data_IF_902932618908
#
_entry.id   IF_902932618908
#
_cell.length_a   1.000
_cell.length_b   1.000
_cell.length_c   1.000
_cell.angle_alpha   90.00
_cell.angle_beta   90.00
_cell.angle_gamma   90.00
#
_symmetry.space_group_name_H-M   'P 1'
#
loop_
_entity.id
_entity.type
_entity.pdbx_description
1 polymer ?
#
# COMPACT_ATOMS: atom_id res chain seq x y z
N UNK A 1 15.52 1.26 15.51
CA UNK A 1 14.15 0.86 15.73
C UNK A 1 13.09 2.27 15.47
N UNK A 2 12.28 2.38 14.83
CA UNK A 2 11.62 3.95 14.56
C UNK A 2 10.10 3.27 14.90
N UNK A 3 9.33 4.48 15.86
CA UNK A 3 7.66 4.09 15.25
C UNK A 3 7.33 5.35 14.96
N UNK A 4 5.86 5.21 14.24
CA UNK A 4 4.74 6.25 14.59
C UNK A 4 3.54 5.93 15.21
N UNK A 5 2.97 7.52 15.17
CA UNK A 5 1.79 7.11 15.90
C UNK A 5 0.91 8.56 15.25
N UNK A 6 -0.02 8.60 14.68
CA UNK A 6 -0.82 9.24 13.75
C UNK A 6 -2.60 9.33 13.75
N UNK A 7 -3.45 10.47 14.64
CA UNK A 7 -4.68 10.29 14.69
C UNK A 7 -5.09 9.94 12.89
N UNK A 8 -6.51 9.39 12.68
CA UNK A 8 -6.87 9.48 11.76
C UNK A 8 -7.67 10.97 11.22
N UNK A 9 -7.37 11.81 10.44
CA UNK A 9 -7.97 13.09 9.85
C UNK A 9 -9.53 13.20 9.61
N UNK A 10 -10.60 14.27 9.62
CA UNK A 10 -11.70 13.86 8.92
C UNK A 10 -11.53 14.34 7.26
N UNK A 11 -10.58 14.34 6.82
CA UNK A 11 -10.15 14.78 5.62
C UNK A 11 -10.12 13.38 5.03
N UNK A 12 -9.07 12.65 5.69
CA UNK A 12 -8.65 11.27 5.85
C UNK A 12 -10.25 10.13 5.95
N UNK A 13 -10.71 10.39 6.98
CA UNK A 13 -11.97 9.62 7.15
C UNK A 13 -12.71 9.78 5.81
N UNK A 14 -13.42 10.79 5.38
CA UNK A 14 -14.47 11.26 4.65
C UNK A 14 -13.76 10.29 3.10
N UNK A 15 -12.37 10.72 2.66
CA UNK A 15 -12.02 9.89 1.07
C UNK A 15 -12.00 8.31 1.47
N UNK A 16 -11.44 7.93 2.44
CA UNK A 16 -11.38 5.98 3.08
C UNK A 16 -13.07 5.49 3.32
N UNK A 17 -13.79 6.54 3.52
CA UNK A 17 -15.15 5.95 3.95
C UNK A 17 -15.03 5.46 5.20
N UNK A 18 -13.97 5.94 6.13
CA UNK A 18 -14.07 5.36 7.61
C UNK A 18 -14.81 6.34 8.38
N UNK A 19 -16.27 4.90 9.09
CA UNK A 19 -16.71 5.87 10.35
C UNK A 19 -16.29 5.06 11.60
N UNK A 20 -16.39 6.29 12.37
CA UNK A 20 -15.76 5.96 14.04
C UNK A 20 -16.47 4.56 14.42
N UNK A 21 -16.08 3.87 15.35
CA UNK A 21 -16.49 3.10 16.45
C UNK A 21 -17.46 1.91 15.01
N UNK A 22 -17.28 1.73 13.72
CA UNK A 22 -17.65 1.07 12.87
C UNK A 22 -16.42 0.09 12.79
N UNK A 23 -16.71 -0.94 13.14
CA UNK A 23 -15.66 -2.47 13.10
C UNK A 23 -15.51 -2.61 11.68
N UNK A 24 -16.42 -2.53 10.66
CA UNK A 24 -16.10 -2.64 9.30
C UNK A 24 -14.66 -2.07 8.67
N UNK A 25 -14.88 -0.67 9.45
CA UNK A 25 -13.75 -0.01 8.98
C UNK A 25 -12.60 -0.13 9.43
N UNK A 26 -12.13 -0.99 10.44
CA UNK A 26 -10.83 -1.55 11.02
C UNK A 26 -9.97 -2.09 10.36
N UNK A 27 -10.45 -3.10 9.07
CA UNK A 27 -9.82 -3.48 8.47
C UNK A 27 -8.56 -2.25 7.53
N UNK A 28 -9.70 -1.21 7.30
CA UNK A 28 -9.07 0.37 6.32
C UNK A 28 -7.65 0.53 7.30
N UNK A 29 -8.28 1.11 7.93
CA UNK A 29 -7.44 1.70 9.06
C UNK A 29 -5.91 0.60 9.66
N UNK A 30 -5.94 -0.62 9.93
CA UNK A 30 -5.26 -1.23 9.69
C UNK A 30 -3.84 -1.57 8.92
N UNK A 31 -4.66 -1.70 7.52
CA UNK A 31 -4.40 -1.49 6.00
C UNK A 31 -3.37 -0.25 5.57
N UNK A 32 -4.29 0.95 6.21
CA UNK A 32 -3.82 2.30 6.26
C UNK A 32 -2.46 2.25 7.12
N UNK A 33 -2.38 1.53 8.30
CA UNK A 33 -1.03 1.97 9.07
C UNK A 33 0.41 1.24 8.28
N UNK A 34 -0.11 0.37 7.79
CA UNK A 34 0.89 -0.77 6.74
C UNK A 34 1.58 0.60 5.51
N UNK A 35 0.53 0.77 5.14
CA UNK A 35 0.68 2.00 3.56
C UNK A 35 1.42 3.13 4.19
N UNK A 36 1.36 3.38 5.52
CA UNK A 36 1.66 5.31 6.12
C UNK A 36 3.21 4.24 6.66
N UNK A 37 3.24 3.21 7.17
CA UNK A 37 5.02 2.64 7.32
C UNK A 37 5.44 2.28 6.28
N UNK A 38 4.99 1.82 5.47
CA UNK A 38 6.06 2.27 3.63
C UNK A 38 6.00 3.04 3.49
N UNK A 39 5.31 4.32 3.53
CA UNK A 39 5.69 5.36 2.90
C UNK A 39 6.86 6.02 3.85
N UNK A 40 6.95 6.42 5.60
CA UNK A 40 7.59 6.61 5.91
C UNK A 40 9.00 6.73 6.16
N UNK A 41 9.13 4.82 5.96
CA UNK A 41 10.93 4.33 5.74
C UNK A 41 11.01 4.24 4.40
N UNK A 42 10.28 4.44 3.52
CA UNK A 42 10.64 4.16 2.32
C UNK A 42 12.58 4.31 2.09
N UNK A 43 12.53 5.61 2.30
CA UNK A 43 14.32 6.27 2.08
C UNK A 43 15.23 5.30 2.63
N UNK A 44 15.04 4.44 3.47
CA UNK A 44 15.56 3.71 4.44
C UNK A 44 16.26 2.32 3.72
N UNK A 45 15.56 2.02 2.50
CA UNK A 45 15.85 0.85 1.47
C UNK A 45 15.63 1.52 0.32
N UNK A 46 15.71 2.83 -0.54
CA UNK A 46 15.63 3.35 -1.71
C UNK A 46 17.17 2.55 -2.13
N UNK A 47 16.74 2.42 -3.38
CA UNK A 47 18.20 1.29 -3.93
C UNK A 47 18.94 0.41 -3.17
N UNK A 48 17.91 -0.42 -2.96
CA UNK A 48 18.08 -1.72 -2.13
C UNK A 48 17.39 -3.00 -2.48
N UNK A 49 17.41 -4.02 -2.89
CA UNK A 49 16.04 -5.08 -3.21
C UNK A 49 16.38 -5.62 -2.15
N UNK A 50 15.09 -5.51 -1.12
CA UNK A 50 15.09 -6.09 0.38
C UNK A 50 13.13 -6.41 0.19
N UNK A 51 13.52 -7.57 0.76
CA UNK A 51 12.15 -8.20 0.98
C UNK A 51 11.26 -7.98 2.77
N UNK A 52 10.72 -7.45 2.53
CA UNK A 52 9.89 -6.72 3.64
C UNK A 52 8.82 -7.70 4.62
N UNK A 53 9.26 -8.41 5.76
CA UNK A 53 7.90 -8.86 6.62
C UNK A 53 7.38 -8.15 7.49
N UNK A 54 5.95 -7.90 7.18
CA UNK A 54 4.63 -7.52 7.75
C UNK A 54 4.54 -8.72 8.91
N UNK A 55 4.40 -7.82 10.12
CA UNK A 55 3.48 -8.60 11.13
C UNK A 55 2.60 -7.89 12.12
N UNK A 56 1.26 -8.45 11.89
CA UNK A 56 0.28 -7.87 12.47
C UNK A 56 -0.76 -8.86 12.70
N UNK A 57 -1.45 -8.28 14.10
CA UNK A 57 -2.77 -9.29 14.43
C UNK A 57 -4.07 -8.88 13.37
N UNK A 58 -4.17 -8.23 12.69
CA UNK A 58 -4.98 -7.81 11.73
C UNK A 58 -4.40 -9.26 10.62
N UNK A 59 -5.34 -9.95 10.34
CA UNK A 59 -4.95 -11.05 8.60
C UNK A 59 -5.79 -10.52 7.72
N UNK A 60 -6.92 -9.69 8.08
CA UNK A 60 -7.32 -8.79 6.84
C UNK A 60 -6.54 -8.20 6.40
N UNK A 61 -5.69 -7.33 6.91
CA UNK A 61 -4.42 -6.38 6.83
C UNK A 61 -3.14 -6.65 5.82
N UNK A 62 -2.96 -8.36 6.46
CA UNK A 62 -2.34 -8.76 5.98
C UNK A 62 -2.22 -9.44 4.49
N UNK A 63 -3.36 -10.37 4.56
CA UNK A 63 -4.24 -10.60 3.43
C UNK A 63 -4.44 -9.50 2.30
N UNK A 64 -4.31 -8.18 2.44
CA UNK A 64 -4.83 -7.01 1.78
C UNK A 64 -3.16 -6.49 1.12
N UNK A 65 -2.23 -6.52 2.00
CA UNK A 65 -1.00 -6.60 2.20
C UNK A 65 -0.61 -7.20 0.56
N UNK A 66 -0.33 -8.41 1.00
CA UNK A 66 0.43 -9.28 0.12
C UNK A 66 -0.54 -9.65 -1.02
N UNK A 67 -2.00 -9.56 -1.07
CA UNK A 67 -2.90 -9.72 -2.37
C UNK A 67 -3.26 -8.64 -3.00
N UNK A 68 -3.02 -6.97 -2.73
CA UNK A 68 -3.48 -5.82 -2.84
C UNK A 68 -4.77 -6.25 -3.64
N UNK A 69 -5.54 -6.64 -2.95
CA UNK A 69 -7.03 -6.93 -3.15
C UNK A 69 -7.70 -6.55 -1.88
N UNK A 70 -9.36 -6.49 -2.19
CA UNK A 70 -10.32 -6.54 -1.16
C UNK A 70 -11.48 -5.83 -2.00
N UNK A 71 -12.57 -6.06 -1.07
CA UNK A 71 -13.99 -5.42 -1.60
C UNK A 71 -14.49 -4.11 -0.86
N UNK A 72 -13.62 -3.84 0.41
CA UNK A 72 -14.22 -2.78 0.81
C UNK A 72 -14.08 -1.05 -0.09
N UNK A 73 -14.78 0.27 -0.22
CA UNK A 73 -14.53 0.85 -0.74
C UNK A 73 -12.59 1.70 -0.09
N UNK A 74 -12.81 1.69 0.99
CA UNK A 74 -12.04 2.43 1.30
C UNK A 74 -10.48 1.30 1.23
N UNK A 75 -10.72 0.64 1.90
CA UNK A 75 -9.13 -0.50 1.89
C UNK A 75 -9.27 -0.90 0.16
N UNK A 76 -9.95 -0.66 -0.29
CA UNK A 76 -9.39 -0.59 -2.06
C UNK A 76 -8.85 0.15 -2.54
N UNK A 77 -9.18 1.60 -2.12
CA UNK A 77 -8.07 2.64 -2.22
C UNK A 77 -6.62 2.43 -1.42
N UNK A 78 -6.71 1.85 -0.47
CA UNK A 78 -5.23 1.32 0.38
C UNK A 78 -4.76 0.55 -0.53
N UNK A 79 -5.23 -0.65 -0.70
CA UNK A 79 -5.13 -1.55 -1.78
C UNK A 79 -4.01 -1.36 -3.17
N UNK A 80 -4.98 -0.53 -4.04
CA UNK A 80 -4.43 0.30 -5.35
C UNK A 80 -3.12 1.05 -4.93
N UNK A 81 -2.84 2.01 -3.80
CA UNK A 81 -1.87 2.57 -3.27
C UNK A 81 -0.58 1.67 -2.75
N UNK A 82 -1.18 0.66 -2.31
CA UNK A 82 -0.17 -0.43 -1.99
C UNK A 82 0.53 -1.03 -3.10
N UNK A 83 -0.49 -1.20 -4.40
CA UNK A 83 -0.05 -1.81 -5.34
C UNK A 83 0.91 -0.75 -6.66
N UNK A 84 0.53 0.50 -6.48
CA UNK A 84 1.52 1.39 -7.10
C UNK A 84 2.91 1.90 -6.14
N UNK A 85 2.71 1.97 -4.98
CA UNK A 85 4.27 1.54 -4.20
C UNK A 85 5.44 0.69 -4.63
N UNK A 86 4.49 -0.64 -4.80
CA UNK A 86 5.39 -1.74 -4.61
C UNK A 86 6.04 -1.87 -6.36
N UNK A 87 4.62 -2.03 -7.48
CA UNK A 87 5.34 -1.22 -8.51
C UNK A 87 6.54 -0.28 -8.57
N UNK A 88 6.55 1.04 -7.71
CA UNK A 88 6.99 2.13 -7.68
C UNK A 88 8.72 2.47 -6.77
N UNK A 89 8.58 1.20 -6.44
CA UNK A 89 9.55 0.72 -5.51
C UNK A 89 10.46 -0.47 -5.62
N UNK A 90 11.62 -0.54 -5.20
CA UNK A 90 12.78 -1.76 -5.07
C UNK A 90 12.51 -3.13 -4.01
N UNK A 91 10.96 -2.78 -3.10
CA UNK A 91 10.90 -3.51 -1.80
C UNK A 91 9.13 -4.33 -2.96
N UNK A 92 9.45 -5.32 -2.04
CA UNK A 92 8.37 -6.27 -1.76
C UNK A 92 8.26 -6.62 -0.39
N UNK A 93 6.57 -6.52 -0.10
CA UNK A 93 6.00 -7.45 1.38
C UNK A 93 5.75 -8.84 0.64
N UNK A 94 7.26 -9.51 1.35
CA UNK A 94 7.26 -11.34 1.19
C UNK A 94 6.73 -12.21 1.86
N UNK A 95 6.76 -11.43 2.87
CA UNK A 95 6.40 -12.53 4.19
C UNK A 95 5.62 -11.84 5.29
N UNK A 96 4.15 -12.07 5.10
CA UNK A 96 3.03 -11.64 6.40
C UNK A 96 2.99 -12.76 7.11
N UNK A 97 3.42 -11.89 8.44
CA UNK A 97 2.88 -13.26 9.77
C UNK A 97 1.92 -12.74 10.94
N UNK A 98 0.45 -13.11 10.62
CA UNK A 98 0.06 -12.85 12.28
C UNK A 98 0.44 -13.36 13.53
N UNK A 99 0.40 -12.00 14.29
CA UNK A 99 1.24 -12.12 15.53
C UNK A 99 -0.76 -12.41 16.47
N UNK A 100 -0.65 -12.59 17.46
CA UNK A 100 -1.66 -12.89 18.27
C UNK A 100 -2.07 -11.11 19.15
N UNK A 101 -3.09 -10.57 19.09
CA UNK A 101 -2.94 -9.38 19.96
C UNK A 101 -2.73 -9.34 20.89
N UNK A 102 -2.44 -10.06 21.74
CA UNK A 102 -1.66 -10.08 22.99
C UNK A 102 -0.18 -10.17 22.82
N UNK A 103 0.34 -10.28 21.63
CA UNK A 103 1.56 -10.11 21.37
C UNK A 103 2.21 -8.90 20.68
N UNK A 104 1.02 -8.07 19.92
CA UNK A 104 0.95 -6.82 19.75
C UNK A 104 0.84 -6.06 20.70
N UNK A 105 1.40 -5.59 21.87
CA UNK A 105 1.65 -5.07 22.70
C UNK A 105 2.01 -3.36 21.92
N UNK A 106 2.96 -3.49 21.67
CA UNK A 106 3.63 -1.99 21.54
C UNK A 106 2.76 -1.26 20.38
N UNK A 107 2.21 -1.82 19.23
CA UNK A 107 1.49 -1.40 18.47
C UNK A 107 -0.03 -0.85 18.64
N UNK A 108 -0.53 -2.01 19.72
CA UNK A 108 -1.70 -1.74 20.13
C UNK A 108 -1.99 -0.64 21.97
N UNK A 109 -0.60 -0.15 22.05
CA UNK A 109 -0.75 1.20 23.06
C UNK A 109 -0.53 2.36 22.36
N UNK A 110 0.91 2.23 21.38
CA UNK A 110 0.95 3.29 20.60
C UNK A 110 -0.87 3.69 19.75
N UNK A 111 -1.79 2.87 18.76
CA UNK A 111 -2.73 2.81 18.59
C UNK A 111 -3.60 3.55 19.51
N UNK A 112 -3.98 3.26 20.63
CA UNK A 112 -4.59 3.93 21.65
C UNK A 112 -4.10 5.13 22.47
N UNK A 113 -3.21 5.93 21.87
CA UNK A 113 -2.77 7.09 21.97
C UNK A 113 -3.73 8.34 21.91
N UNK A 114 -4.27 8.05 21.08
CA UNK A 114 -5.64 9.32 20.90
C UNK A 114 -7.03 8.74 20.99
N UNK A 115 -6.86 7.54 22.06
CA UNK A 115 -8.33 6.98 22.78
C UNK A 115 -8.66 8.03 23.79
N UNK A 116 -10.26 9.15 23.67
CA UNK A 116 -10.67 9.35 24.85
C UNK A 116 -10.78 8.94 26.03
N UNK A 117 -10.22 9.41 27.13
CA UNK A 117 -9.79 9.16 28.39
C UNK A 117 -9.07 8.26 29.05
N UNK A 118 -8.16 7.55 27.93
CA UNK A 118 -7.08 6.73 27.50
C UNK A 118 -5.98 7.44 28.75
N UNK A 119 -5.41 7.10 29.55
CA UNK A 119 -3.97 7.72 29.85
C UNK A 119 -2.53 6.75 29.02
N UNK A 120 -2.54 7.49 27.88
CA UNK A 120 -1.72 6.97 27.36
C UNK A 120 0.35 7.10 28.07
N UNK A 121 0.76 6.50 28.24
CA UNK A 121 1.87 6.15 29.06
C UNK A 121 2.78 5.29 27.81
N UNK A 122 3.76 6.40 26.82
CA UNK A 122 5.24 5.70 26.22
C UNK A 122 5.47 4.20 26.96
N UNK A 123 5.40 3.57 26.19
CA UNK A 123 6.09 1.93 26.52
C UNK A 123 7.87 2.48 26.58
N UNK A 124 8.60 1.87 27.62
CA UNK A 124 9.54 2.54 27.91
C UNK A 124 10.48 1.81 26.77
N UNK A 125 10.34 0.65 26.34
CA UNK A 125 11.34 0.51 24.47
C UNK A 125 11.39 2.11 23.72
N UNK A 126 10.35 3.20 23.56
CA UNK A 126 10.28 3.60 22.57
C UNK A 126 11.37 5.13 23.26
N UNK A 127 11.40 4.98 24.75
CA UNK A 127 11.94 6.80 25.37
C UNK A 127 13.32 7.10 24.59
N UNK A 128 14.38 6.23 23.68
CA UNK A 128 15.48 6.66 23.76
C UNK A 128 14.90 6.29 21.72
N UNK A 129 14.05 6.06 21.22
CA UNK A 129 13.30 6.06 19.83
C UNK A 129 12.91 7.08 19.44
N UNK A 130 13.43 7.57 18.34
CA UNK A 130 12.88 8.33 17.37
C UNK A 130 11.73 8.47 16.87
N UNK A 131 10.83 9.47 17.28
CA UNK A 131 8.94 9.18 16.43
C UNK A 131 9.47 9.63 15.22
N UNK A 132 8.97 9.11 14.00
CA UNK A 132 8.69 9.46 12.84
C UNK A 132 7.91 10.01 12.50
N UNK A 133 7.70 11.49 12.36
CA UNK A 133 6.28 12.42 11.47
C UNK A 133 5.85 11.74 10.53
N UNK A 134 4.59 11.75 10.09
CA UNK A 134 3.94 11.32 9.84
C UNK A 134 3.34 12.68 9.20
N UNK A 135 3.22 12.13 7.58
CA UNK A 135 2.76 13.62 6.67
C UNK A 135 1.34 13.80 6.96
N UNK A 136 0.61 14.96 6.46
CA UNK A 136 -0.65 14.96 6.24
C UNK A 136 -1.28 13.95 5.48
N UNK A 137 -2.41 13.33 5.87
CA UNK A 137 -3.04 12.32 4.91
C UNK A 137 -4.19 13.00 3.55
N UNK A 138 -3.90 14.64 2.85
CA UNK A 138 -5.12 14.77 1.92
C UNK A 138 -5.24 14.02 0.91
N UNK A 139 -5.96 14.32 -0.07
CA UNK A 139 -6.60 13.86 -1.72
C UNK A 139 -4.90 13.71 -2.06
N UNK A 140 -3.81 14.41 -1.71
CA UNK A 140 -2.75 14.49 -2.69
C UNK A 140 -2.11 13.16 -1.87
N UNK A 141 -1.84 12.79 -0.86
CA UNK A 141 -1.29 11.81 -0.34
C UNK A 141 -1.64 10.62 -0.92
N UNK A 142 -2.77 10.08 -1.70
CA UNK A 142 -3.78 8.87 -2.27
C UNK A 142 -3.45 9.40 -3.87
N UNK A 143 -2.46 8.88 -4.53
CA UNK A 143 -2.60 8.77 -6.39
C UNK A 143 -3.61 8.60 -7.03
N UNK A 144 -4.46 7.43 -6.17
CA UNK A 144 -5.33 6.89 -7.06
C UNK A 144 -6.90 7.85 -7.11
N UNK A 145 -6.68 8.93 -5.67
CA UNK A 145 -7.50 9.92 -6.05
C UNK A 145 -7.50 10.60 -6.60
N UNK A 146 -6.26 11.32 -7.45
CA UNK A 146 -6.05 12.52 -7.84
C UNK A 146 -6.56 12.23 -9.24
N UNK A 147 -7.27 13.43 -10.39
CA UNK A 147 -7.78 12.82 -11.79
C UNK A 147 -6.03 12.48 -12.25
N UNK A 148 -6.68 12.11 -13.34
CA UNK A 148 -5.49 11.27 -14.16
C UNK A 148 -4.90 12.29 -15.13
N UNK A 149 -3.63 12.41 -14.75
CA UNK A 149 -3.03 13.67 -15.82
C UNK A 149 -3.46 13.57 -16.90
N UNK A 150 -3.72 15.17 -17.58
CA UNK A 150 -3.96 14.79 -19.08
C UNK A 150 -2.68 14.41 -19.62
N UNK A 151 -3.80 13.31 -20.41
CA UNK A 151 -2.49 12.69 -21.79
C UNK A 151 -1.95 13.84 -22.37
N UNK A 152 -0.80 13.96 -22.55
CA UNK A 152 0.08 14.25 -23.42
C UNK A 152 -0.44 14.06 -25.19
N UNK A 153 -0.97 15.29 -25.66
CA UNK A 153 -1.11 14.70 -27.00
C UNK A 153 0.14 13.59 -27.36
N UNK A 154 -0.36 12.76 -27.91
CA UNK A 154 0.33 11.56 -28.92
C UNK A 154 0.81 12.59 -29.98
N UNK A 155 2.12 13.44 -30.04
CA UNK A 155 2.40 13.51 -31.33
C UNK A 155 2.22 12.32 -32.67
N UNK A 156 1.35 12.97 -32.99
CA UNK A 156 1.08 11.99 -34.69
C UNK A 156 2.44 11.54 -34.79
N UNK A 157 2.62 10.29 -34.90
CA UNK A 157 4.09 9.68 -35.75
C UNK A 157 3.09 10.21 -37.31
N UNK A 158 3.71 11.07 -37.77
CA UNK A 158 3.89 11.49 -39.64
C UNK A 158 3.76 9.53 -40.27
N UNK A 159 3.20 9.45 -40.38
CA UNK A 159 2.57 8.21 -41.54
C UNK A 159 3.28 8.38 -42.34
N UNK A 160 4.43 8.35 -42.56
CA UNK A 160 5.62 7.71 -43.89
C UNK A 160 5.36 6.68 -44.56
N UNK A 161 4.55 7.69 -45.85
CA UNK A 161 4.14 6.61 -46.54
C UNK A 161 5.13 5.68 -47.39
N UNK A 162 5.70 4.23 -46.59
CA UNK A 162 6.31 3.37 -47.69
C UNK A 162 5.59 2.68 -48.73
N UNK A 163 5.93 3.10 -49.82
CA UNK A 163 5.53 2.18 -50.78
C UNK A 163 5.96 0.58 -50.81
N UNK A 164 4.50 -0.29 -51.15
CA UNK A 164 4.72 -0.95 -51.45
C UNK A 164 6.00 -1.96 -51.70
N UNK A 165 6.37 -3.31 -51.10
CA UNK A 165 7.06 -4.47 -51.16
C UNK A 165 6.52 -5.56 -50.74
N UNK A 166 6.02 -6.35 -51.36
CA UNK A 166 5.32 -7.49 -51.74
C UNK A 166 6.21 -8.97 -51.08
N UNK A 167 5.97 -8.92 -50.03
CA UNK A 167 6.66 -10.68 -49.01
C UNK A 167 5.51 -11.23 -48.82
N UNK A 168 5.59 -12.43 -49.69
CA UNK A 168 4.79 -13.62 -50.04
C UNK A 168 4.68 -13.81 -47.74
N UNK A 169 3.78 -14.64 -47.43
CA UNK A 169 3.30 -15.18 -45.86
C UNK A 169 4.00 -16.57 -46.53
N UNK A 170 4.58 -16.62 -45.55
CA UNK A 170 4.92 -18.88 -45.72
C UNK A 170 4.26 -19.41 -44.63
N UNK A 171 3.42 -19.84 -44.49
CA UNK A 171 2.37 -20.63 -43.41
C UNK A 171 3.50 -21.29 -42.62
N UNK A 172 3.57 -21.32 -41.02
CA UNK A 172 3.55 -22.47 -40.06
C UNK A 172 4.42 -22.52 -38.64
N UNK A 173 3.40 -21.69 -37.91
CA UNK A 173 4.25 -22.03 -36.18
C UNK A 173 2.61 -22.57 -35.78
N UNK A 174 2.56 -23.76 -35.17
CA UNK A 174 1.88 -24.13 -34.23
C UNK A 174 2.54 -24.34 -33.53
N UNK A 175 1.97 -23.49 -32.16
CA UNK A 175 3.02 -24.07 -30.52
C UNK A 175 2.49 -25.15 -30.31
N UNK A 176 2.80 -26.39 -29.88
CA UNK A 176 2.34 -27.56 -29.28
C UNK A 176 2.73 -27.62 -27.74
N UNK A 177 2.04 -27.44 -27.33
CA UNK A 177 1.26 -27.47 -25.60
C UNK A 177 1.57 -29.22 -25.40
N UNK A 178 2.68 -29.69 -24.81
CA UNK A 178 2.71 -30.78 -24.20
C UNK A 178 2.32 -30.88 -23.06
N UNK A 179 1.17 -31.65 -22.11
CA UNK A 179 1.39 -31.86 -20.99
C UNK A 179 1.82 -33.34 -20.87
N UNK A 180 2.19 -33.14 -19.53
CA UNK A 180 3.26 -34.39 -18.74
C UNK A 180 2.09 -34.80 -17.51
N UNK A 181 2.10 -35.91 -16.89
CA UNK A 181 1.49 -35.96 -15.98
C UNK A 181 1.43 -35.92 -14.29
#
# INVERSE_FOLDING_TARGET
MAYFSAPIGVVEQRLLSIEVADCACQQTVEALAVLVALRCWKDRWKGRPILLKVKSDSISALVLTLNLKTRGKGAGIVARELALDVAASEYAPHVAEHIPGVENILADALSRQFDPGFDFCLPTIFTDVLETVVPLRGADYFRTLQPPAARRPQRDKEVGLLEDDSVTCSEDFRPRFRATP
#
